data_IF_987378618249
#
_entry.id   IF_987378618249
#
_cell.length_a   1.000
_cell.length_b   1.000
_cell.length_c   1.000
_cell.angle_alpha   90.00
_cell.angle_beta   90.00
_cell.angle_gamma   90.00
#
_symmetry.space_group_name_H-M   'P 1'
#
loop_
_entity.id
_entity.type
_entity.pdbx_description
1 polymer ?
#
# COMPACT_ATOMS: atom_id res chain seq x y z
N UNK A 1 17.99 8.71 -6.38
CA UNK A 1 16.65 9.43 -6.51
C UNK A 1 15.87 9.06 -5.75
N UNK A 2 15.21 10.00 -4.70
CA UNK A 2 14.24 10.01 -3.53
C UNK A 2 13.84 8.65 -3.83
N UNK A 3 13.46 7.45 -2.80
CA UNK A 3 12.35 6.18 -2.56
C UNK A 3 11.01 6.63 -3.20
N UNK A 4 10.68 7.93 -2.75
CA UNK A 4 9.21 8.43 -3.41
C UNK A 4 9.20 8.56 -4.74
N UNK A 5 10.11 8.96 -5.35
CA UNK A 5 10.24 9.24 -6.84
C UNK A 5 10.71 7.58 -7.69
N UNK A 6 11.26 7.11 -6.84
CA UNK A 6 11.48 5.54 -7.66
C UNK A 6 9.56 4.86 -7.70
N UNK A 7 9.20 4.88 -6.76
CA UNK A 7 7.60 4.60 -6.33
C UNK A 7 6.96 4.95 -7.21
N UNK A 8 7.14 6.59 -7.76
CA UNK A 8 6.23 7.20 -8.67
C UNK A 8 6.57 7.35 -10.35
N UNK A 9 8.14 6.58 -10.23
CA UNK A 9 8.49 6.14 -12.02
C UNK A 9 7.64 4.72 -12.14
N UNK A 10 7.66 3.67 -11.21
CA UNK A 10 7.20 3.07 -11.32
C UNK A 10 5.68 2.46 -11.31
N UNK A 11 5.31 3.83 -10.60
CA UNK A 11 3.48 3.45 -10.80
C UNK A 11 3.07 4.06 -12.34
N UNK A 12 3.28 5.84 -12.30
CA UNK A 12 3.45 5.74 -13.94
C UNK A 12 3.72 5.00 -15.02
N UNK A 13 4.87 3.77 -14.78
CA UNK A 13 5.12 2.84 -16.09
C UNK A 13 4.00 1.83 -16.26
N UNK A 14 2.66 1.57 -14.93
CA UNK A 14 1.93 0.81 -15.24
C UNK A 14 1.39 0.64 -16.01
N UNK A 15 0.75 -0.38 -16.58
CA UNK A 15 -0.51 -0.65 -17.76
C UNK A 15 -1.23 -1.89 -17.05
N UNK A 16 -2.00 -2.46 -18.18
CA UNK A 16 -2.80 -3.20 -18.43
C UNK A 16 -2.62 -4.78 -17.73
N UNK A 17 -1.32 -4.98 -18.09
CA UNK A 17 -0.68 -6.19 -17.58
C UNK A 17 -0.20 -6.30 -16.13
N UNK A 18 -0.03 -5.43 -15.45
CA UNK A 18 0.68 -4.59 -14.07
C UNK A 18 -0.40 -4.41 -13.37
N UNK A 19 -1.91 -4.65 -12.98
CA UNK A 19 -3.43 -4.72 -12.34
C UNK A 19 -3.75 -5.55 -12.95
N UNK A 20 -4.48 -6.58 -11.72
CA UNK A 20 -5.55 -7.73 -11.59
C UNK A 20 -6.05 -7.74 -11.35
N UNK A 21 -7.76 -7.92 -11.17
CA UNK A 21 -8.55 -8.10 -10.48
C UNK A 21 -8.90 -9.66 -9.86
N UNK A 22 -8.75 -9.80 -8.83
CA UNK A 22 -9.51 -11.17 -7.88
C UNK A 22 -10.34 -11.02 -7.28
N UNK A 23 -11.90 -11.28 -7.70
CA UNK A 23 -13.15 -11.26 -6.78
C UNK A 23 -13.53 -12.12 -5.96
N UNK A 24 -12.40 -13.30 -6.35
CA UNK A 24 -12.44 -14.23 -4.33
C UNK A 24 -11.34 -13.93 -3.26
N UNK A 25 -10.90 -12.72 -3.38
CA UNK A 25 -9.90 -12.32 -2.31
C UNK A 25 -10.71 -11.34 -2.16
N UNK A 26 -10.98 -11.35 -0.57
CA UNK A 26 -11.62 -10.56 0.26
C UNK A 26 -10.71 -9.24 0.85
N UNK A 27 -9.30 -9.41 0.86
CA UNK A 27 -8.49 -8.89 0.97
C UNK A 27 -8.26 -7.36 -0.21
N UNK A 28 -7.87 -6.29 0.70
CA UNK A 28 -7.41 -4.82 -0.33
C UNK A 28 -6.74 -5.62 -1.76
N UNK A 29 -5.53 -5.25 -1.26
CA UNK A 29 -4.75 -5.88 -2.47
C UNK A 29 -3.86 -7.15 -2.23
N UNK A 30 -2.71 -6.98 -3.14
CA UNK A 30 -1.71 -7.99 -2.63
C UNK A 30 -0.61 -7.99 -4.07
N UNK A 31 0.68 -8.26 -3.60
CA UNK A 31 1.70 -8.05 -4.75
C UNK A 31 2.54 -9.20 -4.25
N UNK A 32 3.26 -9.47 -5.49
CA UNK A 32 4.66 -10.43 -4.87
C UNK A 32 6.19 -9.74 -5.45
N UNK A 33 6.69 -9.56 -4.46
CA UNK A 33 8.10 -8.45 -4.96
C UNK A 33 8.54 -8.75 -5.97
N UNK A 34 8.81 -10.46 -6.79
CA UNK A 34 9.77 -10.18 -8.02
C UNK A 34 8.76 -10.36 -9.03
N UNK A 35 7.75 -9.87 -9.28
CA UNK A 35 6.47 -9.72 -10.28
C UNK A 35 6.18 -7.91 -9.54
N UNK A 36 6.35 -7.11 -10.85
CA UNK A 36 5.59 -5.62 -10.90
C UNK A 36 3.86 -6.18 -11.59
N UNK A 37 3.04 -6.82 -10.02
CA UNK A 37 1.74 -7.39 -10.84
C UNK A 37 0.92 -6.81 -9.38
N UNK A 38 -0.25 -6.18 -9.24
CA UNK A 38 -1.00 -5.66 -8.35
C UNK A 38 -2.01 -6.89 -8.77
N UNK A 39 -2.48 -7.44 -7.80
CA UNK A 39 -4.13 -8.26 -7.64
C UNK A 39 -4.76 -7.11 -6.61
N UNK A 40 -5.86 -6.48 -6.99
CA UNK A 40 -7.11 -5.97 -6.10
C UNK A 40 -7.83 -6.77 -6.04
N UNK A 41 -8.50 -7.53 -4.46
CA UNK A 41 -9.34 -7.67 -3.94
C UNK A 41 -10.55 -7.20 -4.14
N UNK A 42 -11.80 -7.92 -3.62
CA UNK A 42 -12.87 -7.30 -3.35
C UNK A 42 -12.95 -5.98 -2.04
N UNK A 43 -12.50 -5.72 -1.39
CA UNK A 43 -12.83 -4.62 -0.81
C UNK A 43 -11.65 -3.62 -0.87
N UNK A 44 -10.78 -4.08 -1.75
CA UNK A 44 -10.73 -2.58 -2.14
C UNK A 44 -11.46 -1.56 -3.41
N UNK A 45 -12.74 -1.99 -3.98
CA UNK A 45 -13.46 -1.48 -4.53
C UNK A 45 -14.53 -1.06 -3.13
N UNK A 46 -14.70 -1.98 -2.62
CA UNK A 46 -15.79 -1.67 -1.54
C UNK A 46 -16.27 -0.90 -0.49
N UNK A 47 -14.33 -0.78 -0.26
CA UNK A 47 -14.44 -0.08 1.19
C UNK A 47 -13.43 1.22 1.06
N UNK A 48 -12.66 0.82 0.19
CA UNK A 48 -11.76 2.24 0.40
C UNK A 48 -12.03 3.80 -0.70
N UNK A 49 -11.63 4.26 0.36
CA UNK A 49 -11.83 6.05 -0.80
C UNK A 49 -10.89 5.62 -1.79
N UNK A 50 -10.48 6.77 -2.55
CA UNK A 50 -10.38 7.06 -3.65
C UNK A 50 -8.72 7.67 -3.24
N UNK A 51 -8.64 8.84 -2.24
CA UNK A 51 -7.88 9.17 -1.92
C UNK A 51 -8.21 9.54 0.32
N UNK A 52 -6.97 10.04 0.91
CA UNK A 52 -7.37 9.84 1.78
C UNK A 52 -6.40 8.95 2.72
N UNK A 53 -6.88 8.64 4.34
CA UNK A 53 -6.45 7.79 5.04
C UNK A 53 -6.81 6.71 4.16
N UNK A 54 -5.44 5.88 4.44
CA UNK A 54 -5.72 4.00 4.15
C UNK A 54 -6.56 4.03 2.78
N UNK A 55 -6.14 4.49 1.53
CA UNK A 55 -7.10 5.09 -0.02
C UNK A 55 -6.86 3.66 -1.08
N UNK A 56 -7.56 3.49 -2.13
CA UNK A 56 -7.41 2.92 -2.95
C UNK A 56 -5.42 3.72 -3.35
N UNK A 57 -5.77 4.54 -4.04
CA UNK A 57 -4.25 5.71 -3.97
C UNK A 57 -3.40 4.81 -3.48
N UNK A 58 -3.29 4.93 -1.77
CA UNK A 58 -2.39 4.74 -0.52
C UNK A 58 -2.17 3.11 -0.56
N UNK A 59 -2.97 2.15 -0.96
CA UNK A 59 -2.80 0.57 -0.87
C UNK A 59 -1.63 0.66 -2.61
N UNK A 60 -2.23 1.16 -3.69
CA UNK A 60 -1.57 1.04 -4.97
C UNK A 60 -0.23 1.71 -4.20
N UNK A 61 -0.08 2.38 -3.50
CA UNK A 61 1.68 3.06 -3.44
C UNK A 61 2.18 2.05 -2.68
N UNK A 62 1.18 1.39 -1.47
CA UNK A 62 1.80 0.52 -0.70
C UNK A 62 2.63 -1.09 -1.42
N UNK A 63 1.51 -1.67 -2.07
CA UNK A 63 1.68 -2.66 -3.21
C UNK A 63 3.26 -2.90 -4.35
N UNK A 64 3.23 -1.56 -5.08
CA UNK A 64 3.99 -1.08 -5.70
C UNK A 64 5.32 -0.91 -5.28
N UNK A 65 5.48 -0.77 -3.71
CA UNK A 65 6.68 -0.37 -3.06
C UNK A 65 7.70 -1.63 -2.96
N UNK A 66 6.46 -2.63 -2.43
CA UNK A 66 7.01 -4.08 -2.53
C UNK A 66 8.20 -4.70 -3.47
N UNK A 67 7.82 -4.13 -4.67
CA UNK A 67 8.66 -4.49 -5.71
C UNK A 67 10.06 -4.57 -5.18
N UNK A 68 10.93 -5.24 -5.79
CA UNK A 68 12.18 -5.39 -5.72
C UNK A 68 12.76 -4.63 -6.94
N UNK A 69 12.36 -3.93 -7.95
CA UNK A 69 12.53 -3.28 -8.88
C UNK A 69 12.27 -1.59 -8.60
N UNK A 70 11.38 -1.66 -7.59
CA UNK A 70 11.25 -0.56 -6.72
C UNK A 70 12.15 0.05 -5.36
N UNK A 71 11.40 -0.87 -3.95
CA UNK A 71 12.40 -0.49 -3.17
C UNK A 71 12.32 -1.50 -2.39
N UNK A 72 11.49 -3.22 -2.47
CA UNK A 72 11.55 -3.88 -1.99
C UNK A 72 11.59 -4.20 -0.37
N UNK A 73 10.09 -2.70 0.13
CA UNK A 73 9.68 -3.11 1.39
C UNK A 73 9.01 -4.57 1.52
N UNK A 74 8.89 -4.51 2.85
CA UNK A 74 8.15 -5.28 3.70
C UNK A 74 6.74 -4.91 4.78
N UNK A 75 5.96 -6.18 4.95
CA UNK A 75 5.24 -5.64 5.90
C UNK A 75 5.38 -5.88 7.29
N UNK A 76 6.06 -4.79 8.06
CA UNK A 76 6.53 -4.76 9.19
C UNK A 76 5.25 -4.15 10.15
N UNK A 77 5.01 -3.04 9.72
CA UNK A 77 3.87 -2.47 10.52
C UNK A 77 2.43 -2.10 9.90
N UNK A 78 1.35 -1.66 9.97
CA UNK A 78 0.48 -1.70 9.55
C UNK A 78 -0.54 -0.74 10.04
N UNK A 79 -1.45 0.08 9.33
CA UNK A 79 -1.79 1.17 9.52
C UNK A 79 -0.96 2.66 9.72
N UNK A 80 -1.58 3.88 10.00
CA UNK A 80 -0.90 5.42 9.69
C UNK A 80 -0.40 5.63 11.49
N UNK A 81 -0.74 4.66 12.33
CA UNK A 81 -0.70 5.24 13.59
C UNK A 81 0.92 4.06 14.01
N UNK A 82 1.59 3.54 12.81
CA UNK A 82 2.74 3.17 13.38
C UNK A 82 3.73 3.12 14.02
N UNK A 83 4.00 2.23 14.81
CA UNK A 83 5.11 2.47 16.23
C UNK A 83 6.47 2.02 15.56
N UNK A 84 7.16 2.70 14.80
CA UNK A 84 8.35 2.55 14.23
C UNK A 84 9.11 2.94 14.79
N UNK A 85 10.24 2.15 15.71
CA UNK A 85 11.21 3.18 16.04
C UNK A 85 13.20 3.53 15.72
N UNK A 86 13.15 2.94 14.32
CA UNK A 86 13.95 2.96 13.48
C UNK A 86 14.07 3.66 12.21
N UNK A 87 15.09 4.78 11.76
CA UNK A 87 15.25 5.12 10.25
C UNK A 87 14.75 3.69 9.26
N UNK A 88 15.64 2.74 9.77
CA UNK A 88 15.79 1.41 8.56
C UNK A 88 14.94 1.01 8.69
N UNK A 89 13.63 0.83 10.09
CA UNK A 89 12.62 0.02 9.83
C UNK A 89 11.44 1.01 9.23
N UNK A 90 11.42 2.24 9.30
CA UNK A 90 10.41 3.20 8.43
C UNK A 90 10.71 3.35 6.65
N UNK A 91 12.01 3.36 6.66
CA UNK A 91 12.27 2.94 5.04
C UNK A 91 11.79 1.84 4.48
N UNK A 92 12.02 0.74 5.22
CA UNK A 92 11.55 -0.37 4.54
C UNK A 92 10.12 -1.02 4.87
N UNK A 93 9.22 -0.26 5.54
CA UNK A 93 8.04 -0.79 5.78
C UNK A 93 6.99 0.04 4.28
N UNK A 94 5.89 -1.05 4.19
CA UNK A 94 5.61 -0.23 2.86
C UNK A 94 4.41 0.60 3.65
N UNK A 95 3.88 0.46 4.32
CA UNK A 95 2.62 1.44 4.96
C UNK A 95 3.60 2.61 5.40
N UNK A 96 4.37 2.69 6.25
CA UNK A 96 5.62 3.59 5.74
C UNK A 96 5.31 4.74 4.40
N UNK A 97 5.20 4.63 3.23
CA UNK A 97 5.45 5.20 2.03
C UNK A 97 3.90 5.44 1.54
N UNK A 98 2.88 4.52 2.04
CA UNK A 98 1.83 4.88 1.88
C UNK A 98 0.99 6.13 2.67
N UNK A 99 1.53 5.96 4.02
CA UNK A 99 0.89 6.84 4.76
C UNK A 99 1.88 8.41 4.21
N UNK A 100 3.32 8.44 4.06
CA UNK A 100 3.90 9.66 3.41
C UNK A 100 3.32 9.57 2.60
N UNK A 101 2.78 9.34 1.60
CA UNK A 101 2.04 10.07 -0.05
C UNK A 101 0.91 10.25 0.73
N UNK A 102 0.36 9.70 1.44
CA UNK A 102 -1.00 10.52 1.91
C UNK A 102 -1.25 11.65 2.35
N UNK A 103 -0.16 11.83 3.18
CA UNK A 103 -0.23 13.04 4.52
C UNK A 103 0.13 14.64 3.41
N UNK A 104 0.31 14.47 1.41
CA UNK A 104 0.37 15.37 1.09
C UNK A 104 -0.87 15.70 0.66
N UNK A 105 -2.26 14.53 0.48
CA UNK A 105 -3.09 15.15 -0.19
C UNK A 105 -4.26 15.62 1.19
N UNK A 106 -3.88 16.10 2.32
CA UNK A 106 -4.70 16.02 3.25
C UNK A 106 -4.55 16.92 4.41
N UNK A 107 -5.27 17.97 4.01
CA UNK A 107 -6.38 19.32 4.41
C UNK A 107 -6.80 18.72 5.37
N UNK A 108 -8.08 17.61 5.39
CA UNK A 108 -8.30 16.66 6.96
C UNK A 108 -8.56 15.60 7.17
N UNK A 109 -6.88 15.24 7.25
CA UNK A 109 -7.36 13.94 7.41
C UNK A 109 -7.41 13.60 9.06
N UNK A 110 -7.68 14.67 9.63
CA UNK A 110 -8.16 14.37 11.23
C UNK A 110 -9.40 13.85 11.69
N UNK A 111 -10.17 13.71 10.66
CA UNK A 111 -11.53 13.45 10.49
C UNK A 111 -11.97 12.36 10.11
N UNK A 112 -11.51 11.97 9.30
CA UNK A 112 -11.50 10.36 8.89
C UNK A 112 -11.29 8.96 9.49
N UNK A 113 -12.22 8.20 10.86
CA UNK A 113 -11.86 6.93 11.52
C UNK A 113 -10.88 5.92 10.69
N UNK A 114 -10.10 6.20 11.24
CA UNK A 114 -9.17 4.82 10.33
C UNK A 114 -10.18 3.79 10.47
N UNK A 115 -9.91 3.22 8.82
CA UNK A 115 -10.92 1.61 8.71
C UNK A 115 -10.21 0.20 9.35
N UNK A 116 -9.04 0.51 9.30
CA UNK A 116 -8.48 -0.62 10.19
C UNK A 116 -8.57 -1.02 11.49
N UNK A 117 -9.61 -0.15 12.14
CA UNK A 117 -10.25 -0.67 13.56
C UNK A 117 -11.19 -1.74 13.47
N UNK A 118 -11.68 -1.44 12.11
CA UNK A 118 -12.98 -2.62 12.12
C UNK A 118 -12.99 -4.20 11.60
N UNK A 119 -11.81 -4.27 10.74
CA UNK A 119 -11.67 -5.09 9.77
C UNK A 119 -10.03 -6.34 9.66
N UNK A 120 -9.87 -7.25 10.09
CA UNK A 120 -8.99 -7.87 10.57
C UNK A 120 -7.86 -8.17 9.78
N UNK A 121 -6.90 -7.76 10.58
CA UNK A 121 -4.86 -8.27 10.18
C UNK A 121 -5.26 -8.48 8.40
N UNK A 122 -4.62 -7.29 7.68
CA UNK A 122 -4.04 -7.96 6.11
C UNK A 122 -3.21 -9.09 6.65
N UNK A 123 -4.15 -10.18 5.88
CA UNK A 123 -3.30 -11.35 6.25
C UNK A 123 -1.65 -11.37 5.12
N UNK A 124 -0.53 -12.10 5.39
CA UNK A 124 0.68 -12.09 5.22
C UNK A 124 0.69 -13.27 3.78
N UNK A 125 0.77 -12.61 2.89
CA UNK A 125 1.23 -13.46 1.48
C UNK A 125 2.20 -14.28 1.35
N UNK A 126 2.97 -14.58 2.73
CA UNK A 126 4.09 -15.79 2.95
C UNK A 126 4.38 -17.52 2.91
N UNK A 127 2.59 -17.71 2.58
CA UNK A 127 2.11 -18.70 2.41
C UNK A 127 1.82 -19.42 1.38
N UNK A 128 2.29 -19.04 0.12
CA UNK A 128 2.21 -19.69 -1.19
C UNK A 128 3.16 -19.93 -2.03
#
# INVERSE_FOLDING_TARGET
MDGYDIIKERIIAMDNDTVRYDPTDIDFAFTYPQREVIVLGKAFWEALNDSGLDSRGGTIIHEASHWLSTLGTDDIAYGSDQRLHSHRTLLRNADSWESFAESFWDENAAQAKPIDAQLGKRPRPEDS
#
